data_IF_099753965296
#
_entry.id   IF_099753965296
#
_cell.length_a   1.000
_cell.length_b   1.000
_cell.length_c   1.000
_cell.angle_alpha   90.00
_cell.angle_beta   90.00
_cell.angle_gamma   90.00
#
_symmetry.space_group_name_H-M   'P 1'
#
loop_
_entity.id
_entity.type
_entity.pdbx_description
1 polymer ?
#
# COMPACT_ATOMS: atom_id res chain seq x y z
N UNK A 1 8.03 -18.60 -1.62
CA UNK A 1 8.21 -17.54 -0.66
C UNK A 1 7.73 -17.76 0.48
N UNK A 2 8.76 -17.27 1.58
CA UNK A 2 9.00 -16.59 2.74
C UNK A 2 7.70 -15.51 3.38
N UNK A 3 6.77 -16.36 3.86
CA UNK A 3 5.80 -15.17 4.44
C UNK A 3 6.62 -14.42 5.31
N UNK A 4 6.28 -12.76 5.31
CA UNK A 4 6.48 -11.82 6.06
C UNK A 4 6.60 -11.96 7.31
N UNK A 5 5.43 -13.03 7.79
CA UNK A 5 5.48 -12.97 9.27
C UNK A 5 6.63 -14.32 9.52
N UNK A 6 6.86 -15.51 8.78
CA UNK A 6 8.07 -15.69 9.30
C UNK A 6 9.28 -15.30 9.11
N UNK A 7 9.86 -14.06 8.08
CA UNK A 7 10.79 -13.66 7.95
C UNK A 7 10.73 -12.64 9.01
N UNK A 8 10.25 -12.15 9.79
CA UNK A 8 10.59 -11.35 11.09
C UNK A 8 10.34 -12.15 12.40
N UNK A 9 9.82 -13.45 12.62
CA UNK A 9 10.15 -13.78 13.45
C UNK A 9 11.41 -14.45 13.28
N UNK A 10 12.19 -14.85 12.22
CA UNK A 10 13.70 -15.70 12.30
C UNK A 10 14.39 -14.22 12.48
N UNK A 11 14.21 -13.55 11.92
CA UNK A 11 14.96 -12.42 12.77
C UNK A 11 14.96 -11.71 13.98
N UNK A 12 13.81 -11.90 14.88
CA UNK A 12 13.78 -11.46 16.15
C UNK A 12 14.17 -12.19 16.82
N UNK A 13 13.82 -13.32 16.56
CA UNK A 13 14.56 -14.97 17.46
C UNK A 13 15.62 -14.98 17.02
N UNK A 14 16.56 -14.60 16.16
CA UNK A 14 17.90 -14.86 16.06
C UNK A 14 18.50 -13.96 16.63
N UNK A 15 18.34 -12.29 16.43
CA UNK A 15 18.86 -11.90 17.35
C UNK A 15 18.42 -11.73 19.05
N UNK A 16 17.81 -12.10 19.25
CA UNK A 16 17.36 -12.47 20.42
C UNK A 16 18.55 -13.11 21.13
N UNK A 17 18.77 -14.14 20.33
CA UNK A 17 19.63 -15.11 20.78
C UNK A 17 21.31 -14.76 20.97
N UNK A 18 21.47 -14.23 19.38
CA UNK A 18 22.60 -13.67 19.18
C UNK A 18 22.77 -12.74 21.05
N UNK A 19 22.11 -11.68 20.60
CA UNK A 19 22.18 -10.69 22.24
C UNK A 19 22.74 -11.35 23.38
N UNK A 20 21.48 -12.59 24.12
CA UNK A 20 21.77 -13.08 24.97
C UNK A 20 22.71 -13.97 25.08
N UNK A 21 22.90 -14.33 24.29
CA UNK A 21 24.57 -15.61 23.95
C UNK A 21 25.87 -14.49 24.42
N UNK A 22 25.62 -13.02 23.69
CA UNK A 22 26.47 -12.29 23.73
C UNK A 22 26.75 -12.07 25.60
N UNK A 23 25.89 -11.35 26.03
CA UNK A 23 25.73 -10.96 27.31
C UNK A 23 25.83 -12.18 28.58
N UNK A 24 25.49 -13.71 27.87
CA UNK A 24 25.74 -14.56 28.58
C UNK A 24 27.68 -15.21 29.02
N UNK A 25 28.02 -14.88 27.71
CA UNK A 25 29.46 -15.38 27.73
C UNK A 25 30.23 -13.70 28.02
N UNK A 26 29.67 -12.51 28.22
CA UNK A 26 30.62 -11.86 28.86
C UNK A 26 30.26 -11.32 30.46
N UNK A 27 28.88 -12.24 30.79
CA UNK A 27 28.42 -12.43 32.28
C UNK A 27 29.59 -13.64 32.84
N UNK A 28 29.96 -14.64 31.98
CA UNK A 28 29.80 -15.46 32.45
C UNK A 28 32.06 -15.55 32.68
N UNK A 29 32.61 -14.48 31.47
CA UNK A 29 34.30 -14.27 31.95
C UNK A 29 34.34 -12.99 33.30
N UNK A 30 33.12 -12.14 33.20
CA UNK A 30 33.30 -11.13 34.29
C UNK A 30 32.99 -12.18 35.41
N UNK A 31 32.52 -12.71 35.80
CA UNK A 31 32.17 -13.51 37.25
C UNK A 31 33.51 -14.51 37.60
N UNK A 32 33.85 -15.46 36.56
CA UNK A 32 35.61 -15.95 36.59
C UNK A 32 36.31 -14.92 36.82
N UNK A 33 36.83 -13.77 36.59
CA UNK A 33 37.04 -12.61 37.40
C UNK A 33 36.95 -11.93 38.52
N UNK A 34 35.81 -12.27 38.75
CA UNK A 34 35.33 -11.53 40.47
C UNK A 34 36.04 -12.75 41.38
N UNK A 35 35.36 -13.85 41.09
CA UNK A 35 35.45 -15.07 41.84
C UNK A 35 37.16 -15.24 41.85
N UNK A 36 38.06 -15.08 41.00
CA UNK A 36 39.41 -15.17 41.64
C UNK A 36 39.49 -14.32 41.82
N UNK A 37 39.08 -13.03 42.13
CA UNK A 37 39.76 -11.85 42.82
C UNK A 37 39.27 -11.98 44.40
N UNK A 38 38.27 -12.73 44.44
CA UNK A 38 37.93 -12.81 45.73
C UNK A 38 38.48 -13.72 46.72
N UNK A 39 38.86 -15.14 46.24
CA UNK A 39 39.28 -15.86 46.18
C UNK A 39 41.46 -16.39 46.80
N UNK A 40 41.66 -14.73 45.67
CA UNK A 40 43.09 -14.35 46.12
C UNK A 40 43.08 -13.42 46.94
N UNK A 41 41.68 -12.64 47.46
CA UNK A 41 41.27 -11.82 48.53
C UNK A 41 41.58 -12.75 50.00
N UNK A 42 40.50 -14.03 49.38
CA UNK A 42 40.25 -14.97 51.13
C UNK A 42 41.73 -15.46 51.28
N UNK A 43 42.72 -15.83 49.84
CA UNK A 43 43.83 -15.94 50.62
C UNK A 43 44.46 -15.41 51.62
N UNK A 44 44.95 -14.25 50.96
CA UNK A 44 45.41 -12.68 51.62
C UNK A 44 44.69 -12.79 53.33
N UNK A 45 43.66 -12.80 53.60
CA UNK A 45 42.71 -12.46 54.82
C UNK A 45 43.36 -13.81 55.58
N UNK A 46 43.19 -15.25 55.39
CA UNK A 46 43.68 -16.14 56.05
C UNK A 46 45.02 -16.09 56.47
N UNK A 47 46.26 -15.45 55.49
CA UNK A 47 47.27 -15.02 55.71
C UNK A 47 48.13 -14.33 56.88
N UNK A 48 47.24 -13.22 56.82
CA UNK A 48 47.25 -11.95 57.76
C UNK A 48 46.68 -12.57 58.93
N UNK A 49 45.33 -13.30 58.91
CA UNK A 49 44.80 -13.26 60.51
C UNK A 49 45.21 -14.78 60.92
N UNK A 50 46.47 -15.71 60.39
CA UNK A 50 47.16 -16.69 60.91
C UNK A 50 48.81 -15.50 61.41
N UNK A 51 48.88 -14.78 60.78
CA UNK A 51 50.19 -14.08 60.98
C UNK A 51 49.55 -13.18 62.40
N UNK A 52 49.08 -12.47 62.61
CA UNK A 52 48.14 -11.75 63.94
C UNK A 52 48.15 -13.02 65.35
N UNK A 53 47.58 -13.84 65.17
CA UNK A 53 47.04 -15.16 65.95
C UNK A 53 48.34 -15.63 66.03
N UNK A 54 49.69 -15.90 65.40
CA UNK A 54 50.82 -16.32 65.57
C UNK A 54 51.34 -15.08 66.34
N UNK A 55 51.48 -13.89 66.45
CA UNK A 55 52.39 -13.20 67.47
C UNK A 55 52.07 -13.03 68.81
N UNK A 56 50.37 -13.20 69.09
CA UNK A 56 49.73 -12.91 70.23
C UNK A 56 50.30 -14.65 70.85
N UNK A 57 50.40 -15.66 70.27
CA UNK A 57 51.08 -16.72 71.27
C UNK A 57 52.56 -16.53 71.31
N UNK A 58 52.91 -16.93 72.74
CA UNK A 58 54.16 -17.16 73.87
C UNK A 58 55.05 -17.75 72.81
N UNK A 59 56.31 -17.73 73.05
CA UNK A 59 57.38 -18.78 71.68
C UNK A 59 57.47 -19.99 72.48
N UNK A 60 57.04 -21.09 72.00
CA UNK A 60 56.82 -22.62 72.63
C UNK A 60 55.40 -23.29 72.73
N UNK A 61 54.95 -22.64 72.26
CA UNK A 61 53.14 -23.30 72.42
C UNK A 61 53.16 -23.65 70.82
N UNK A 62 52.89 -25.07 70.56
CA UNK A 62 52.97 -25.81 69.48
C UNK A 62 51.21 -25.66 69.91
N UNK A 63 50.33 -24.35 69.46
CA UNK A 63 49.07 -23.91 69.77
C UNK A 63 48.22 -24.45 68.56
N UNK A 64 48.70 -24.18 67.28
CA UNK A 64 48.32 -24.65 66.39
C UNK A 64 48.14 -26.46 66.08
N UNK A 65 47.18 -26.59 66.94
CA UNK A 65 46.79 -28.49 66.55
C UNK A 65 45.70 -28.23 65.38
N UNK A 66 46.34 -29.14 64.18
CA UNK A 66 44.32 -29.39 63.36
C UNK A 66 43.45 -28.85 63.74
N UNK A 67 42.62 -27.99 63.92
CA UNK A 67 41.47 -27.77 64.35
C UNK A 67 40.58 -28.44 63.18
N UNK A 68 39.71 -29.17 63.63
CA UNK A 68 38.77 -29.83 62.95
C UNK A 68 37.50 -28.91 62.60
N UNK A 69 37.69 -27.36 62.47
CA UNK A 69 37.35 -26.54 61.69
C UNK A 69 38.01 -25.62 60.84
N UNK A 70 39.44 -26.36 60.34
CA UNK A 70 40.60 -25.53 59.45
C UNK A 70 39.91 -26.21 57.79
N UNK A 71 39.21 -24.99 57.18
CA UNK A 71 38.42 -25.08 55.86
C UNK A 71 39.11 -25.81 55.02
N UNK A 72 39.00 -27.43 54.66
CA UNK A 72 39.76 -28.24 53.75
C UNK A 72 40.41 -27.47 52.37
N UNK A 73 39.64 -26.75 51.82
CA UNK A 73 40.40 -25.71 50.73
C UNK A 73 41.16 -24.62 50.46
N UNK A 74 41.85 -24.65 52.10
CA UNK A 74 43.29 -23.50 52.23
C UNK A 74 44.19 -24.43 52.36
N UNK A 75 45.22 -24.92 52.31
CA UNK A 75 46.60 -25.27 52.71
C UNK A 75 47.37 -23.70 53.32
N UNK A 76 47.45 -23.80 55.08
CA UNK A 76 48.66 -23.03 55.59
C UNK A 76 49.62 -24.26 56.07
N UNK A 77 50.81 -23.00 55.89
CA UNK A 77 52.17 -23.94 56.41
C UNK A 77 52.66 -22.69 56.99
N UNK A 78 53.81 -22.80 57.99
CA UNK A 78 54.48 -21.76 58.47
C UNK A 78 56.16 -22.46 58.57
N UNK A 79 56.67 -21.40 58.21
CA UNK A 79 57.99 -21.63 57.23
C UNK A 79 58.98 -20.72 58.08
N UNK A 80 60.01 -20.96 58.96
CA UNK A 80 61.17 -20.91 59.64
C UNK A 80 62.12 -19.96 58.59
N UNK A 81 63.11 -18.61 58.89
CA UNK A 81 64.29 -18.23 58.38
C UNK A 81 65.26 -19.54 57.10
N UNK A 82 65.22 -19.91 56.63
CA UNK A 82 66.32 -20.74 56.13
C UNK A 82 65.45 -22.39 55.75
N UNK A 83 64.07 -21.92 55.13
CA UNK A 83 63.13 -22.56 54.14
C UNK A 83 62.78 -24.00 55.39
N UNK A 84 62.48 -24.10 56.63
CA UNK A 84 62.43 -24.82 57.44
C UNK A 84 60.83 -24.77 57.45
N UNK A 85 59.97 -26.21 57.34
CA UNK A 85 58.70 -26.12 57.54
C UNK A 85 58.20 -25.98 58.85
N UNK A 86 57.41 -25.46 59.31
CA UNK A 86 57.14 -26.05 61.05
C UNK A 86 56.11 -26.24 61.31
N UNK A 87 55.10 -25.73 60.66
CA UNK A 87 53.10 -26.25 60.61
C UNK A 87 52.94 -26.41 59.70
N UNK A 88 51.93 -27.44 59.15
CA UNK A 88 51.30 -27.41 57.60
C UNK A 88 49.73 -27.75 58.07
N UNK A 89 48.52 -27.06 57.56
CA UNK A 89 47.45 -27.76 57.69
C UNK A 89 47.01 -28.81 57.02
N UNK A 90 47.69 -29.77 56.13
CA UNK A 90 47.53 -30.44 55.31
C UNK A 90 48.81 -31.15 55.52
N UNK A 91 49.00 -31.91 56.13
CA UNK A 91 50.54 -32.66 56.30
C UNK A 91 50.88 -33.34 54.77
N UNK A 92 50.28 -34.14 54.70
CA UNK A 92 49.84 -34.89 53.38
C UNK A 92 50.18 -34.20 51.79
N UNK A 93 50.39 -33.01 51.85
CA UNK A 93 50.64 -31.90 50.91
C UNK A 93 51.65 -31.34 51.09
N UNK A 94 52.77 -31.78 50.38
CA UNK A 94 54.33 -31.32 50.30
C UNK A 94 54.26 -30.32 49.55
N UNK A 95 54.22 -29.38 49.77
CA UNK A 95 54.41 -27.63 49.14
C UNK A 95 55.31 -27.10 49.18
N UNK A 96 56.28 -26.80 48.52
CA UNK A 96 57.56 -25.98 48.55
C UNK A 96 57.37 -24.34 49.12
N UNK A 97 58.40 -24.21 49.56
CA UNK A 97 58.11 -22.40 49.89
C UNK A 97 58.60 -21.85 48.61
N UNK A 98 57.72 -20.59 48.58
CA UNK A 98 57.13 -20.15 47.44
C UNK A 98 58.81 -19.50 47.12
N UNK A 99 59.32 -18.93 45.83
CA UNK A 99 60.49 -18.03 46.00
C UNK A 99 60.41 -16.60 46.39
N UNK A 100 58.91 -15.94 45.96
CA UNK A 100 58.98 -14.71 46.27
C UNK A 100 57.56 -14.34 47.04
N UNK A 101 57.43 -12.98 47.92
CA UNK A 101 56.36 -12.30 48.66
C UNK A 101 55.51 -11.99 47.80
N UNK A 102 53.99 -12.37 48.31
CA UNK A 102 52.59 -12.03 47.60
C UNK A 102 52.31 -13.37 46.74
N UNK A 103 51.44 -12.94 45.53
CA UNK A 103 50.84 -14.20 45.10
C UNK A 103 51.67 -14.60 43.90
N UNK A 104 51.76 -16.36 43.99
CA UNK A 104 52.83 -16.73 42.78
C UNK A 104 51.88 -18.33 42.82
N UNK A 105 52.82 -19.17 41.63
CA UNK A 105 51.83 -20.34 41.01
C UNK A 105 53.04 -21.48 41.70
N UNK A 106 52.81 -22.21 42.00
CA UNK A 106 53.86 -23.77 42.61
C UNK A 106 53.22 -24.52 41.88
N UNK A 107 53.99 -25.48 40.92
CA UNK A 107 53.23 -26.61 40.32
C UNK A 107 53.89 -27.89 41.13
N UNK A 108 53.44 -28.52 41.58
CA UNK A 108 53.54 -29.85 42.11
C UNK A 108 52.89 -31.21 41.45
N UNK A 109 53.66 -31.91 40.48
CA UNK A 109 53.05 -33.04 39.93
C UNK A 109 52.12 -32.55 38.70
N UNK A 110 51.21 -32.99 39.10
CA UNK A 110 49.56 -32.79 37.84
C UNK A 110 48.80 -31.47 38.47
N UNK A 111 49.00 -31.09 40.01
CA UNK A 111 48.28 -29.46 40.28
C UNK A 111 49.18 -28.75 40.59
N UNK A 112 48.68 -27.46 40.15
CA UNK A 112 48.83 -26.42 40.35
C UNK A 112 48.30 -25.75 41.31
N UNK A 113 48.83 -24.69 42.24
CA UNK A 113 48.69 -24.47 43.14
C UNK A 113 48.99 -22.50 42.97
N UNK A 114 47.77 -22.08 43.59
CA UNK A 114 47.75 -20.53 43.87
C UNK A 114 47.95 -20.47 45.54
N UNK A 115 49.30 -19.56 45.72
CA UNK A 115 49.88 -19.38 46.56
C UNK A 115 50.09 -17.88 46.90
N UNK A 116 50.13 -17.50 48.42
CA UNK A 116 50.22 -16.15 48.68
C UNK A 116 51.30 -16.16 50.03
N UNK A 117 52.39 -15.64 49.93
CA UNK A 117 53.35 -15.70 50.81
C UNK A 117 53.18 -14.31 51.71
N UNK A 118 53.09 -14.05 53.31
CA UNK A 118 53.82 -12.91 53.25
C UNK A 118 54.81 -13.13 54.55
N UNK A 119 55.85 -12.44 54.78
CA UNK A 119 57.10 -12.29 55.66
C UNK A 119 56.64 -11.36 56.93
N UNK A 120 56.62 -12.30 58.06
CA UNK A 120 56.48 -11.84 59.06
C UNK A 120 58.15 -11.58 59.92
N UNK A 121 58.68 -11.52 59.25
CA UNK A 121 60.07 -11.11 59.69
C UNK A 121 60.72 -12.01 60.81
N UNK A 122 60.18 -13.29 61.69
CA UNK A 122 60.70 -14.22 62.06
C UNK A 122 60.47 -15.70 61.30
N UNK A 123 59.39 -15.53 61.07
CA UNK A 123 58.37 -16.59 59.68
C UNK A 123 58.19 -16.00 58.77
N UNK A 124 57.74 -16.75 57.66
CA UNK A 124 56.61 -16.66 56.54
C UNK A 124 55.09 -17.51 57.04
N UNK A 125 54.42 -16.98 56.30
CA UNK A 125 52.96 -17.16 56.49
C UNK A 125 52.72 -17.67 54.71
N UNK A 126 52.75 -18.81 54.44
CA UNK A 126 52.46 -19.46 53.31
C UNK A 126 50.81 -19.85 53.05
N UNK A 127 49.76 -19.45 52.41
CA UNK A 127 48.56 -20.16 52.43
C UNK A 127 48.27 -20.62 50.90
N UNK A 128 47.79 -21.56 50.56
CA UNK A 128 47.42 -21.52 49.21
C UNK A 128 46.00 -22.76 48.79
N UNK A 129 45.90 -22.77 48.02
CA UNK A 129 44.79 -23.57 46.83
C UNK A 129 44.73 -23.83 45.79
N UNK A 130 43.99 -24.82 45.90
CA UNK A 130 44.40 -25.65 44.38
C UNK A 130 43.96 -24.74 43.05
N UNK A 131 44.34 -24.44 42.41
CA UNK A 131 43.96 -24.16 40.67
C UNK A 131 43.00 -24.70 40.60
N UNK A 132 42.58 -26.18 40.10
CA UNK A 132 40.93 -26.88 40.32
C UNK A 132 40.21 -26.98 41.51
N UNK A 133 40.49 -26.53 42.17
CA UNK A 133 39.20 -26.75 43.12
C UNK A 133 38.58 -25.20 42.87
N UNK A 134 39.60 -24.34 42.54
CA UNK A 134 39.59 -22.70 42.50
C UNK A 134 38.66 -22.43 40.76
N UNK A 135 39.04 -23.48 39.79
CA UNK A 135 38.02 -23.42 39.40
C UNK A 135 36.69 -24.31 38.87
N UNK A 136 36.89 -25.45 39.86
CA UNK A 136 35.15 -25.69 39.90
C UNK A 136 34.14 -24.90 40.63
N UNK A 137 34.81 -23.93 41.75
CA UNK A 137 33.97 -23.59 42.57
C UNK A 137 33.63 -22.47 41.48
N UNK A 138 34.64 -21.41 40.54
CA UNK A 138 34.28 -20.54 39.74
C UNK A 138 33.15 -21.12 38.85
N UNK A 139 33.80 -21.92 38.28
CA UNK A 139 32.65 -22.54 37.05
C UNK A 139 31.21 -22.75 37.77
N UNK A 140 31.08 -23.41 38.86
CA UNK A 140 29.76 -23.27 39.31
C UNK A 140 28.89 -22.27 40.14
N UNK A 141 29.60 -21.39 40.62
CA UNK A 141 29.00 -20.32 40.85
C UNK A 141 28.92 -19.68 39.50
N UNK A 142 29.55 -19.72 38.32
CA UNK A 142 29.39 -18.83 36.96
C UNK A 142 28.17 -19.18 36.46
N UNK A 143 27.70 -21.21 36.89
CA UNK A 143 26.47 -21.81 35.36
C UNK A 143 25.56 -21.43 36.88
N UNK A 144 25.28 -20.98 37.66
CA UNK A 144 24.66 -20.81 38.66
C UNK A 144 23.79 -19.23 37.93
N UNK A 145 24.83 -18.49 37.60
CA UNK A 145 24.77 -17.06 37.29
C UNK A 145 23.87 -16.96 35.80
N UNK A 146 24.08 -18.23 35.22
CA UNK A 146 23.10 -18.19 33.51
C UNK A 146 22.00 -19.06 33.98
N UNK A 147 21.30 -18.84 34.86
CA UNK A 147 19.81 -19.73 35.12
C UNK A 147 18.73 -18.62 34.40
N UNK A 148 19.09 -17.37 34.84
CA UNK A 148 18.53 -16.61 34.15
C UNK A 148 18.05 -16.13 33.35
N UNK A 149 19.35 -16.31 32.36
CA UNK A 149 18.96 -16.05 31.21
C UNK A 149 18.32 -17.89 30.10
N UNK A 150 18.51 -18.64 30.61
CA UNK A 150 17.65 -19.45 30.43
C UNK A 150 16.51 -19.69 30.87
N UNK A 151 15.86 -18.95 31.52
CA UNK A 151 14.35 -18.92 31.67
C UNK A 151 13.67 -17.63 30.87
N UNK A 152 14.89 -16.53 30.91
CA UNK A 152 14.54 -15.57 30.50
C UNK A 152 13.89 -15.36 28.82
N UNK A 153 15.28 -15.90 28.05
CA UNK A 153 15.01 -16.14 26.46
C UNK A 153 14.02 -16.54 26.12
N UNK A 154 13.55 -18.13 26.73
CA UNK A 154 12.08 -18.80 26.06
C UNK A 154 10.84 -18.05 26.66
N UNK A 155 11.14 -17.35 27.61
CA UNK A 155 10.47 -16.71 27.69
C UNK A 155 9.76 -15.15 26.89
N UNK A 156 10.55 -14.35 26.48
CA UNK A 156 11.07 -13.43 25.60
C UNK A 156 10.41 -14.22 23.78
N UNK A 157 10.78 -15.10 23.82
CA UNK A 157 10.78 -15.72 22.86
C UNK A 157 9.68 -16.40 22.42
N UNK A 158 8.52 -16.58 23.47
CA UNK A 158 7.34 -16.42 23.74
C UNK A 158 6.34 -15.27 23.38
N UNK A 159 6.69 -14.52 24.35
CA UNK A 159 6.31 -13.26 24.43
C UNK A 159 6.35 -12.66 22.96
N UNK A 160 7.61 -12.51 22.48
CA UNK A 160 7.65 -12.02 20.73
C UNK A 160 6.70 -12.97 19.33
N UNK A 161 6.85 -14.25 20.05
CA UNK A 161 5.74 -15.27 18.92
C UNK A 161 3.98 -14.54 19.12
N UNK A 162 3.66 -14.36 20.38
CA UNK A 162 2.34 -13.60 20.59
C UNK A 162 2.04 -12.73 19.80
N UNK A 163 2.90 -11.45 20.09
CA UNK A 163 3.11 -10.06 19.69
C UNK A 163 2.63 -10.17 18.64
N UNK A 164 4.07 -10.77 17.43
CA UNK A 164 3.89 -10.86 15.94
C UNK A 164 2.35 -11.77 15.57
N UNK A 165 2.01 -12.93 16.03
CA UNK A 165 0.70 -13.33 15.73
C UNK A 165 -0.26 -12.08 15.80
N UNK A 166 -0.66 -11.87 17.31
CA UNK A 166 -1.43 -10.65 17.43
C UNK A 166 -1.59 -9.39 16.77
N UNK A 167 0.19 -9.07 16.36
CA UNK A 167 -0.45 -7.62 15.39
C UNK A 167 -0.73 -8.23 14.15
N UNK A 168 -0.28 -9.22 13.64
CA UNK A 168 -0.68 -9.79 12.11
C UNK A 168 -1.66 -10.18 11.83
N UNK A 169 -2.44 -10.67 12.44
CA UNK A 169 -3.48 -11.49 12.68
C UNK A 169 -4.71 -10.76 11.61
N UNK A 170 -4.84 -9.22 12.16
CA UNK A 170 -5.70 -8.19 11.35
C UNK A 170 -5.45 -8.50 9.59
N UNK A 171 -4.16 -8.44 9.23
CA UNK A 171 -3.99 -8.58 7.87
C UNK A 171 -4.59 -9.66 7.49
N UNK A 172 -4.19 -11.26 7.93
CA UNK A 172 -5.03 -12.34 7.53
C UNK A 172 -6.29 -12.44 7.51
N UNK A 173 -6.96 -12.16 8.36
CA UNK A 173 -8.67 -11.58 8.04
C UNK A 173 -9.28 -10.96 6.89
N UNK A 174 -8.09 -9.89 6.38
CA UNK A 174 -8.71 -9.27 5.66
C UNK A 174 -8.50 -9.72 4.14
N UNK A 175 -7.28 -10.11 4.52
CA UNK A 175 -7.27 -11.12 3.13
C UNK A 175 -7.98 -11.83 2.87
N UNK A 176 -8.10 -12.78 3.76
CA UNK A 176 -9.70 -13.73 4.09
C UNK A 176 -10.25 -13.16 3.49
N UNK A 177 -11.26 -12.49 3.78
CA UNK A 177 -12.44 -11.93 3.74
C UNK A 177 -12.56 -11.02 2.14
N UNK A 178 -11.33 -10.61 1.73
CA UNK A 178 -11.33 -10.24 0.36
C UNK A 178 -11.35 -11.23 -0.70
N UNK A 179 -10.83 -12.57 -0.14
CA UNK A 179 -10.90 -13.91 -0.92
C UNK A 179 -11.97 -14.66 -1.05
N UNK A 180 -12.69 -14.25 -0.16
CA UNK A 180 -14.12 -15.20 -0.05
C UNK A 180 -15.33 -14.04 -0.91
N UNK A 181 -15.07 -12.96 -0.74
CA UNK A 181 -16.12 -12.01 -1.53
C UNK A 181 -16.03 -12.50 -2.74
N UNK A 182 -17.39 -12.95 -3.27
CA UNK A 182 -17.77 -13.21 -4.63
C UNK A 182 -17.34 -12.02 -5.57
N UNK A 183 -17.13 -11.61 -6.66
CA UNK A 183 -17.74 -10.63 -7.43
C UNK A 183 -18.80 -9.93 -7.91
N UNK A 184 -19.82 -9.95 -7.25
CA UNK A 184 -20.91 -9.16 -7.25
C UNK A 184 -21.19 -8.50 -6.10
N UNK A 185 -20.16 -8.95 -5.00
CA UNK A 185 -20.40 -8.14 -3.71
C UNK A 185 -19.44 -7.30 -3.11
N UNK A 186 -19.90 -6.14 -3.55
CA UNK A 186 -18.67 -4.96 -3.37
C UNK A 186 -18.91 -3.98 -1.81
N UNK A 187 -19.03 -4.81 -0.96
CA UNK A 187 -19.09 -4.03 0.35
C UNK A 187 -18.38 -3.70 1.21
N UNK A 188 -18.13 -2.53 1.91
CA UNK A 188 -17.15 -2.06 1.94
C UNK A 188 -16.67 -2.53 3.49
N UNK A 189 -15.00 -3.20 3.64
CA UNK A 189 -14.80 -3.82 4.49
C UNK A 189 -14.54 -3.19 5.85
N UNK A 190 -14.80 -4.14 6.88
CA UNK A 190 -14.85 -2.94 8.04
C UNK A 190 -14.00 -2.64 8.76
N UNK A 191 -14.16 -1.28 9.23
CA UNK A 191 -13.12 -0.83 9.91
C UNK A 191 -13.04 -0.68 11.71
N UNK A 192 -14.08 -1.11 12.13
CA UNK A 192 -14.13 -0.98 13.42
C UNK A 192 -13.17 -1.42 14.68
N UNK A 193 -12.20 -2.25 13.86
CA UNK A 193 -11.12 -3.22 14.81
C UNK A 193 -9.83 -3.32 14.56
N UNK A 194 -9.25 -2.08 13.32
CA UNK A 194 -8.24 -2.10 13.11
C UNK A 194 -6.94 -1.68 13.65
N UNK A 195 -6.06 -1.93 13.61
CA UNK A 195 -4.72 -1.05 14.01
C UNK A 195 -4.43 0.05 13.33
N UNK A 196 -4.12 1.27 14.18
CA UNK A 196 -3.91 2.75 13.10
C UNK A 196 -3.04 2.45 11.92
N UNK A 197 -2.04 1.43 11.89
CA UNK A 197 -1.04 1.13 10.96
C UNK A 197 -1.76 0.42 9.62
N UNK A 198 -2.96 -0.10 9.75
CA UNK A 198 -3.32 -0.72 8.59
C UNK A 198 -4.78 0.11 7.53
N UNK A 199 -5.18 1.02 9.14
CA UNK A 199 -6.60 1.59 8.33
C UNK A 199 -6.20 2.47 7.34
N UNK A 200 -4.89 3.42 7.15
CA UNK A 200 -5.37 4.22 5.72
C UNK A 200 -5.29 3.16 4.32
N UNK A 201 -4.94 1.69 4.71
CA UNK A 201 -4.82 1.14 3.75
C UNK A 201 -6.10 0.56 3.06
N UNK A 202 -6.91 0.35 4.15
CA UNK A 202 -8.93 0.02 4.56
C UNK A 202 -9.50 0.57 3.86
N UNK A 203 -9.04 1.94 4.38
CA UNK A 203 -9.57 3.38 3.76
C UNK A 203 -9.48 3.23 2.11
N UNK A 204 -8.07 3.41 1.72
CA UNK A 204 -8.07 3.43 -0.04
C UNK A 204 -8.30 2.36 -0.54
N UNK A 205 -8.58 1.26 0.33
CA UNK A 205 -8.91 -0.37 -0.39
C UNK A 205 -11.10 0.10 -0.16
N UNK A 206 -11.72 0.78 0.42
CA UNK A 206 -12.65 0.47 0.23
C UNK A 206 -13.06 1.43 -0.65
N UNK A 207 -12.43 2.93 -1.01
CA UNK A 207 -12.46 4.05 -2.01
C UNK A 207 -12.68 3.30 -3.52
N UNK A 208 -11.20 2.53 -3.58
CA UNK A 208 -11.28 1.72 -4.85
C UNK A 208 -12.58 0.35 -5.03
N UNK A 209 -12.74 0.45 -3.83
CA UNK A 209 -14.22 -1.09 -4.26
C UNK A 209 -15.38 -0.19 -4.33
N UNK A 210 -15.90 1.05 -3.87
CA UNK A 210 -16.88 1.89 -3.91
C UNK A 210 -17.14 1.94 -5.90
N UNK A 211 -15.70 2.90 -5.86
CA UNK A 211 -15.67 3.53 -7.66
C UNK A 211 -15.87 2.66 -8.88
N UNK A 212 -15.10 1.10 -8.02
CA UNK A 212 -15.83 -0.16 -8.68
C UNK A 212 -17.16 -0.86 -9.23
N UNK A 213 -17.72 -0.28 -7.56
CA UNK A 213 -19.14 -0.79 -7.81
C UNK A 213 -20.13 0.23 -8.49
N UNK A 214 -19.36 1.67 -8.18
CA UNK A 214 -20.38 2.41 -8.94
C UNK A 214 -20.25 2.48 -10.26
N UNK A 215 -19.03 2.04 -11.11
CA UNK A 215 -18.46 1.92 -12.56
C UNK A 215 -19.55 0.51 -12.88
N UNK A 216 -19.58 -0.80 -12.25
CA UNK A 216 -20.21 -2.02 -12.72
C UNK A 216 -21.62 -1.45 -12.69
N UNK A 217 -22.13 -0.49 -11.64
CA UNK A 217 -23.76 -0.32 -11.64
C UNK A 217 -24.44 0.36 -13.13
N UNK A 218 -23.30 1.42 -13.47
CA UNK A 218 -23.31 2.38 -14.67
C UNK A 218 -23.00 1.29 -15.73
N UNK A 219 -21.98 0.42 -15.75
CA UNK A 219 -22.64 -0.27 -16.67
C UNK A 219 -23.50 -1.57 -16.63
N UNK A 220 -24.24 -1.80 -16.21
CA UNK A 220 -25.39 -2.80 -15.30
C UNK A 220 -26.47 -2.03 -16.00
N UNK A 221 -26.55 -0.34 -15.90
CA UNK A 221 -27.67 0.46 -16.52
C UNK A 221 -27.55 0.27 -17.72
N UNK A 222 -26.39 0.71 -18.10
CA UNK A 222 -26.38 0.84 -19.72
C UNK A 222 -26.45 -0.11 -20.64
N UNK A 223 -26.19 -1.52 -20.01
CA UNK A 223 -26.56 -3.02 -20.83
C UNK A 223 -28.41 -3.03 -20.94
N UNK A 224 -28.74 -2.73 -19.93
CA UNK A 224 -29.94 -3.04 -19.71
C UNK A 224 -30.85 -1.94 -20.63
N UNK A 225 -30.51 -0.89 -20.82
CA UNK A 225 -30.61 0.29 -20.96
C UNK A 225 -30.98 0.17 -22.83
N UNK A 226 -29.41 0.27 -23.12
CA UNK A 226 -29.53 -0.67 -24.40
C UNK A 226 -30.38 -1.73 -25.28
N UNK A 227 -30.30 -2.64 -24.24
CA UNK A 227 -31.47 -3.59 -24.77
C UNK A 227 -32.87 -3.23 -24.17
N UNK A 228 -33.29 -2.60 -24.25
CA UNK A 228 -34.79 -1.76 -23.92
C UNK A 228 -35.15 -0.79 -25.51
N UNK A 229 -33.79 0.13 -25.48
CA UNK A 229 -33.93 0.64 -26.73
C UNK A 229 -33.72 0.02 -28.28
N UNK A 230 -32.82 -0.71 -28.58
CA UNK A 230 -32.79 -1.95 -29.42
C UNK A 230 -34.17 -2.53 -29.55
N UNK A 231 -34.08 -3.61 -28.88
CA UNK A 231 -36.19 -3.92 -28.49
C UNK A 231 -36.61 -3.22 -29.60
N UNK A 232 -37.46 -1.87 -29.06
CA UNK A 232 -38.46 -1.33 -29.56
C UNK A 232 -38.45 -1.31 -31.46
N UNK A 233 -36.71 -0.65 -31.78
CA UNK A 233 -37.01 -0.52 -33.51
C UNK A 233 -37.01 -2.02 -34.02
N UNK A 234 -36.34 -2.81 -33.29
CA UNK A 234 -36.43 -4.54 -33.42
C UNK A 234 -37.79 -4.82 -34.11
N UNK A 235 -38.84 -4.82 -33.04
CA UNK A 235 -39.98 -4.86 -33.21
C UNK A 235 -40.59 -3.89 -34.00
N UNK A 236 -40.72 -3.14 -34.45
CA UNK A 236 -41.09 -1.97 -35.30
C UNK A 236 -40.66 -2.49 -36.68
N UNK A 237 -39.47 -2.72 -36.99
CA UNK A 237 -38.73 -3.44 -38.05
C UNK A 237 -39.61 -4.98 -38.38
N UNK A 238 -39.92 -5.25 -37.54
CA UNK A 238 -40.68 -6.69 -37.86
C UNK A 238 -41.70 -6.60 -38.69
N UNK A 239 -42.84 -5.50 -37.71
CA UNK A 239 -43.71 -4.99 -38.44
C UNK A 239 -43.77 -4.52 -39.64
N UNK A 240 -42.84 -3.85 -40.25
CA UNK A 240 -42.61 -3.50 -41.52
C UNK A 240 -42.37 -4.45 -42.45
N UNK A 241 -41.62 -5.35 -41.88
CA UNK A 241 -41.27 -6.03 -42.40
C UNK A 241 -42.36 -7.52 -43.57
N UNK A 242 -43.64 -7.34 -42.19
CA UNK A 242 -44.57 -8.05 -42.57
C UNK A 242 -45.47 -7.74 -43.18
N UNK A 243 -45.95 -6.10 -43.07
CA UNK A 243 -46.64 -4.99 -43.84
C UNK A 243 -45.97 -5.11 -45.48
N UNK A 244 -45.05 -4.97 -45.69
CA UNK A 244 -44.16 -5.62 -47.44
C UNK A 244 -44.46 -6.84 -47.75
N UNK A 245 -44.67 -8.06 -46.71
CA UNK A 245 -45.30 -9.40 -47.08
C UNK A 245 -46.63 -9.33 -47.68
N UNK A 246 -47.53 -8.50 -47.23
CA UNK A 246 -48.94 -8.46 -46.99
C UNK A 246 -49.34 -7.97 -47.76
N UNK A 247 -48.38 -6.33 -48.35
CA UNK A 247 -48.90 -6.12 -49.55
C UNK A 247 -49.73 -6.68 -50.73
N UNK A 248 -50.79 -6.35 -51.49
CA UNK A 248 -51.53 -6.60 -52.33
C UNK A 248 -50.83 -5.43 -52.93
N UNK A 249 -51.43 -4.29 -53.35
CA UNK A 249 -50.87 -3.48 -54.33
C UNK A 249 -49.43 -3.08 -54.45
N UNK A 250 -48.80 -2.91 -55.74
CA UNK A 250 -47.47 -2.19 -55.77
C UNK A 250 -47.32 -1.03 -55.27
N UNK A 251 -48.01 -0.31 -54.83
CA UNK A 251 -48.01 0.95 -54.90
C UNK A 251 -47.87 1.14 -53.03
N UNK A 252 -48.37 0.56 -52.25
CA UNK A 252 -48.76 0.20 -50.91
C UNK A 252 -47.10 -0.51 -50.75
N UNK A 253 -47.28 -1.17 -51.50
CA UNK A 253 -45.74 -2.33 -51.05
C UNK A 253 -44.61 -1.31 -51.70
N UNK A 254 -44.24 -0.38 -51.97
CA UNK A 254 -43.20 1.00 -52.29
C UNK A 254 -42.84 1.09 -51.51
N UNK A 255 -44.57 1.70 -50.40
CA UNK A 255 -43.96 2.96 -49.46
C UNK A 255 -43.94 1.84 -48.24
N UNK A 256 -44.21 0.57 -48.19
CA UNK A 256 -43.83 -0.27 -47.07
C UNK A 256 -42.12 -0.73 -47.14
N UNK A 257 -41.88 -0.82 -48.54
CA UNK A 257 -40.43 -0.89 -48.29
C UNK A 257 -38.82 0.48 -48.18
N UNK A 258 -40.14 1.75 -48.51
CA UNK A 258 -39.51 2.33 -48.22
C UNK A 258 -39.44 2.88 -46.61
N UNK A 259 -40.91 3.09 -45.82
CA UNK A 259 -40.46 2.66 -44.35
C UNK A 259 -39.78 1.72 -43.66
N UNK A 260 -39.90 0.65 -44.05
CA UNK A 260 -38.90 0.22 -43.52
C UNK A 260 -37.42 -0.06 -43.86
N UNK A 261 -37.09 0.43 -44.62
CA UNK A 261 -35.33 1.38 -45.17
C UNK A 261 -35.33 2.32 -44.55
N UNK A 262 -36.16 2.91 -44.11
CA UNK A 262 -35.70 4.54 -43.05
C UNK A 262 -35.93 3.75 -41.57
N UNK A 263 -36.68 2.58 -41.15
CA UNK A 263 -36.30 1.86 -40.09
C UNK A 263 -35.21 1.37 -39.42
N UNK A 264 -34.82 0.66 -40.92
CA UNK A 264 -33.37 -0.12 -40.56
C UNK A 264 -32.56 1.01 -40.55
N UNK A 265 -32.33 2.29 -41.37
CA UNK A 265 -31.24 3.29 -40.98
C UNK A 265 -31.36 3.91 -39.60
N UNK A 266 -32.76 4.11 -38.76
CA UNK A 266 -32.42 4.70 -37.84
C UNK A 266 -32.00 3.48 -36.82
N UNK A 267 -31.80 2.35 -36.95
CA UNK A 267 -31.71 1.37 -36.05
C UNK A 267 -30.17 1.25 -36.19
N UNK A 268 -29.53 1.32 -37.61
CA UNK A 268 -28.02 1.79 -37.59
C UNK A 268 -27.60 2.66 -36.94
N UNK A 269 -28.33 3.71 -36.89
CA UNK A 269 -27.64 4.80 -36.50
C UNK A 269 -28.03 4.56 -34.78
N UNK A 270 -28.84 4.15 -34.36
CA UNK A 270 -28.87 3.66 -32.45
C UNK A 270 -27.69 2.91 -32.45
N UNK A 271 -27.70 2.06 -33.12
CA UNK A 271 -26.21 0.96 -32.99
C UNK A 271 -25.03 1.65 -32.93
N UNK A 272 -25.04 2.62 -33.91
CA UNK A 272 -23.94 3.29 -34.24
C UNK A 272 -23.50 4.39 -32.83
N UNK A 273 -24.58 5.37 -32.18
CA UNK A 273 -24.50 5.57 -30.96
C UNK A 273 -24.21 4.95 -30.37
N UNK A 274 -24.22 3.69 -29.42
CA UNK A 274 -24.28 2.49 -28.79
C UNK A 274 -22.56 2.43 -28.83
N UNK A 275 -22.08 1.99 -29.47
CA UNK A 275 -20.79 1.93 -29.97
C UNK A 275 -19.64 3.27 -29.76
N UNK A 276 -20.20 4.56 -30.39
CA UNK A 276 -19.27 5.66 -29.96
C UNK A 276 -19.61 5.45 -28.63
N UNK A 277 -20.63 5.34 -27.50
CA UNK A 277 -20.14 5.51 -26.11
C UNK A 277 -19.69 4.09 -25.57
N UNK A 278 -19.59 3.22 -25.58
CA UNK A 278 -18.69 1.98 -25.27
C UNK A 278 -17.40 2.29 -25.83
N UNK A 279 -16.79 3.36 -27.14
CA UNK A 279 -15.67 3.20 -27.20
C UNK A 279 -14.93 4.42 -26.13
N UNK A 280 -15.65 5.44 -25.75
CA UNK A 280 -16.16 6.47 -24.86
C UNK A 280 -16.00 6.43 -23.35
N UNK A 281 -15.24 5.15 -22.57
CA UNK A 281 -15.58 4.70 -21.41
C UNK A 281 -14.27 5.24 -20.89
N UNK A 282 -13.91 5.76 -19.33
CA UNK A 282 -12.79 6.13 -18.91
C UNK A 282 -11.83 5.05 -18.59
N UNK A 283 -11.00 5.14 -19.09
CA UNK A 283 -9.72 4.34 -19.25
C UNK A 283 -9.29 3.46 -20.22
N UNK A 284 -9.95 3.98 -21.42
CA UNK A 284 -9.29 3.38 -22.93
C UNK A 284 -8.22 4.11 -23.16
N UNK A 285 -7.17 3.95 -23.91
CA UNK A 285 -5.77 4.73 -24.18
C UNK A 285 -6.44 5.93 -25.29
N UNK A 286 -7.19 6.93 -24.62
CA UNK A 286 -7.08 8.09 -25.76
C UNK A 286 -5.80 8.69 -26.32
N UNK A 287 -5.21 8.55 -27.45
CA UNK A 287 -4.28 9.33 -27.97
C UNK A 287 -4.82 10.82 -27.94
N UNK A 288 -4.15 11.79 -27.13
CA UNK A 288 -4.53 12.85 -27.08
C UNK A 288 -3.19 13.52 -27.82
N UNK A 289 -3.49 14.07 -28.86
CA UNK A 289 -2.88 14.88 -29.89
C UNK A 289 -3.37 16.73 -30.04
N UNK A 290 -2.06 17.21 -30.52
CA UNK A 290 -2.58 18.85 -30.80
C UNK A 290 -3.35 18.40 -32.48
N UNK A 291 -4.61 19.57 -32.31
CA UNK A 291 -5.22 19.21 -33.23
C UNK A 291 -6.11 20.67 -33.36
N UNK A 292 -6.00 21.07 -34.63
CA UNK A 292 -7.59 22.18 -35.13
C UNK A 292 -8.30 22.14 -35.21
N UNK A 293 -9.20 22.58 -34.49
CA UNK A 293 -10.43 22.32 -33.98
C UNK A 293 -11.72 23.07 -35.30
N UNK A 294 -10.89 23.81 -35.72
CA UNK A 294 -11.25 25.05 -36.54
C UNK A 294 -11.95 23.59 -37.71
N UNK A 295 -10.73 23.43 -38.66
CA UNK A 295 -10.74 22.50 -39.54
C UNK A 295 -11.49 21.32 -39.33
N UNK A 296 -11.61 20.84 -38.25
CA UNK A 296 -12.06 19.40 -37.53
C UNK A 296 -13.62 19.62 -37.85
N UNK A 297 -14.04 20.82 -37.43
CA UNK A 297 -15.71 21.36 -37.31
C UNK A 297 -16.21 21.68 -38.73
N UNK A 298 -15.41 21.98 -39.56
CA UNK A 298 -15.49 22.50 -41.07
C UNK A 298 -15.88 21.03 -41.90
N UNK A 299 -15.22 20.54 -41.45
CA UNK A 299 -15.09 19.06 -42.39
C UNK A 299 -16.58 18.53 -41.94
N UNK A 300 -17.09 18.05 -40.23
CA UNK A 300 -17.99 17.45 -39.89
C UNK A 300 -19.32 18.56 -40.27
N UNK A 301 -19.23 19.83 -40.70
CA UNK A 301 -20.38 20.75 -40.93
C UNK A 301 -20.20 19.80 -42.44
N UNK A 302 -19.51 20.25 -43.26
CA UNK A 302 -19.59 19.84 -44.80
C UNK A 302 -20.26 18.49 -44.62
N UNK A 303 -19.92 17.24 -43.98
CA UNK A 303 -20.41 16.06 -44.15
C UNK A 303 -21.76 15.74 -43.94
N UNK A 304 -22.27 16.93 -43.00
CA UNK A 304 -23.76 17.20 -42.58
C UNK A 304 -24.48 17.60 -42.99
N UNK A 305 -23.93 18.77 -44.48
CA UNK A 305 -24.61 19.45 -45.11
C UNK A 305 -25.54 19.04 -46.02
N UNK A 306 -25.76 17.98 -46.62
CA UNK A 306 -26.25 17.48 -47.36
C UNK A 306 -27.94 17.12 -46.41
N UNK A 307 -27.72 16.75 -44.91
CA UNK A 307 -28.90 16.51 -44.26
C UNK A 307 -29.45 17.48 -43.95
N UNK A 308 -29.20 18.88 -43.71
CA UNK A 308 -29.38 20.08 -43.38
C UNK A 308 -30.27 20.93 -44.93
N UNK A 309 -29.50 20.40 -46.23
CA UNK A 309 -30.35 20.68 -47.15
C UNK A 309 -31.51 20.44 -47.63
N UNK A 310 -31.70 18.65 -47.37
CA UNK A 310 -33.02 17.88 -47.29
C UNK A 310 -33.65 18.54 -46.22
N UNK A 311 -33.87 18.80 -45.52
CA UNK A 311 -34.66 20.31 -44.55
C UNK A 311 -34.32 21.59 -45.22
N UNK A 312 -33.38 22.38 -45.99
CA UNK A 312 -34.18 23.57 -46.15
C UNK A 312 -33.55 24.47 -45.30
N UNK A 313 -32.15 23.59 -44.49
CA UNK A 313 -32.10 24.61 -43.04
C UNK A 313 -30.81 24.83 -43.54
N UNK A 314 -30.69 26.80 -43.60
CA UNK A 314 -29.14 27.46 -43.40
C UNK A 314 -28.43 26.91 -42.72
N UNK A 315 -27.06 26.01 -43.29
CA UNK A 315 -25.89 25.52 -41.89
C UNK A 315 -25.04 26.55 -42.28
N UNK A 316 -24.42 27.15 -41.50
CA UNK A 316 -23.38 28.31 -41.71
C UNK A 316 -22.35 27.80 -40.66
N UNK A 317 -21.15 27.74 -40.77
CA UNK A 317 -19.90 27.70 -40.18
C UNK A 317 -19.06 28.64 -40.13
N UNK A 318 -19.05 29.84 -39.14
CA UNK A 318 -17.46 30.27 -38.88
C UNK A 318 -16.43 30.35 -37.98
N UNK A 319 -15.23 29.77 -39.06
CA UNK A 319 -14.30 28.98 -38.21
C UNK A 319 -12.77 29.79 -39.13
N UNK A 320 -12.56 31.12 -38.69
CA UNK A 320 -11.77 32.00 -39.75
C UNK A 320 -10.05 31.79 -39.70
N UNK A 321 -9.98 31.33 -38.41
CA UNK A 321 -8.43 31.04 -38.06
C UNK A 321 -8.55 29.46 -37.41
N UNK A 322 -7.20 29.42 -37.35
CA UNK A 322 -6.87 27.62 -36.44
C UNK A 322 -6.74 27.69 -35.08
N UNK A 323 -7.38 27.06 -34.60
CA UNK A 323 -7.68 26.92 -33.07
C UNK A 323 -7.05 25.54 -32.92
N UNK A 324 -6.11 25.96 -32.01
CA UNK A 324 -5.33 24.12 -31.48
C UNK A 324 -5.99 24.11 -30.40
N UNK A 325 -6.35 22.64 -29.77
CA UNK A 325 -6.55 22.16 -28.70
C UNK A 325 -6.05 20.79 -28.86
N UNK A 326 -5.40 20.11 -27.43
CA UNK A 326 -4.88 18.80 -27.07
C UNK A 326 -6.43 18.24 -26.76
N UNK A 327 -7.16 17.14 -27.92
CA UNK A 327 -7.66 16.05 -27.76
C UNK A 327 -7.39 14.64 -28.66
N UNK A 328 -8.48 13.81 -28.47
CA UNK A 328 -8.94 12.88 -29.40
C UNK A 328 -9.77 13.14 -30.70
N UNK A 329 -9.39 13.01 -31.59
CA UNK A 329 -9.95 13.51 -32.74
C UNK A 329 -11.03 12.75 -33.01
N UNK A 330 -10.93 11.45 -33.29
CA UNK A 330 -12.24 11.04 -32.84
C UNK A 330 -13.53 11.15 -31.99
N UNK A 331 -13.03 11.55 -30.89
CA UNK A 331 -14.02 11.42 -30.22
C UNK A 331 -14.47 13.28 -29.83
N UNK A 332 -13.64 13.94 -30.34
CA UNK A 332 -14.19 15.54 -30.68
C UNK A 332 -14.86 15.19 -32.25
N UNK A 333 -14.91 14.59 -33.36
CA UNK A 333 -15.10 14.59 -34.54
C UNK A 333 -16.89 13.86 -33.86
N UNK A 334 -16.89 12.71 -33.08
CA UNK A 334 -18.68 12.31 -32.17
C UNK A 334 -19.15 13.77 -31.64
N UNK A 335 -18.30 14.42 -30.69
CA UNK A 335 -19.16 15.78 -30.43
C UNK A 335 -19.65 16.45 -30.98
N UNK A 336 -18.69 16.82 -31.91
CA UNK A 336 -19.25 17.99 -32.94
C UNK A 336 -20.37 17.14 -33.84
N UNK A 337 -20.29 16.10 -34.23
CA UNK A 337 -21.45 15.63 -35.23
C UNK A 337 -22.97 15.60 -34.26
N UNK A 338 -22.99 14.81 -32.85
CA UNK A 338 -23.70 15.36 -32.47
C UNK A 338 -24.29 16.22 -31.90
N UNK A 339 -23.46 17.31 -31.91
CA UNK A 339 -23.96 18.85 -31.28
C UNK A 339 -25.26 19.66 -32.90
N UNK A 340 -24.24 19.16 -34.34
CA UNK A 340 -24.72 19.82 -35.39
C UNK A 340 -26.28 18.81 -36.15
N UNK A 341 -25.89 17.44 -35.76
CA UNK A 341 -27.46 16.81 -36.10
C UNK A 341 -28.26 16.92 -35.23
N UNK A 342 -28.15 17.27 -34.29
CA UNK A 342 -29.22 17.65 -32.94
C UNK A 342 -29.66 19.07 -33.59
N UNK A 343 -29.18 19.84 -33.84
CA UNK A 343 -29.35 21.18 -33.64
C UNK A 343 -29.98 21.20 -35.80
N UNK A 344 -29.55 20.17 -36.63
CA UNK A 344 -30.79 20.09 -37.80
C UNK A 344 -31.84 19.33 -37.65
N UNK A 345 -31.97 18.27 -36.58
CA UNK A 345 -33.04 17.53 -36.38
C UNK A 345 -34.17 18.35 -35.78
N UNK A 346 -33.65 19.12 -34.66
CA UNK A 346 -34.83 19.92 -34.05
C UNK A 346 -35.29 21.29 -34.41
N UNK A 347 -34.10 21.95 -35.26
CA UNK A 347 -34.53 22.94 -36.35
C UNK A 347 -35.85 22.70 -37.41
N UNK A 348 -36.74 23.35 -37.83
CA UNK A 348 -38.10 23.71 -38.36
C UNK A 348 -37.11 23.72 -39.53
N UNK A 349 -37.84 23.15 -40.93
CA UNK A 349 -37.67 23.68 -42.48
C UNK A 349 -37.59 24.59 -42.59
N UNK A 350 -36.33 25.31 -42.85
CA UNK A 350 -36.53 26.55 -43.53
C UNK A 350 -35.51 27.83 -42.49
N UNK A 351 -34.96 26.67 -41.54
CA UNK A 351 -34.53 27.43 -39.78
C UNK A 351 -33.11 27.56 -40.45
N UNK A 352 -32.28 27.92 -39.35
CA UNK A 352 -30.87 28.59 -39.35
C UNK A 352 -30.26 27.62 -37.99
N UNK A 353 -29.15 27.24 -38.65
CA UNK A 353 -28.40 26.67 -37.62
C UNK A 353 -26.64 26.94 -37.66
N UNK A 354 -25.69 28.09 -37.25
CA UNK A 354 -24.53 28.52 -37.01
C UNK A 354 -23.70 27.55 -36.30
N UNK A 355 -22.79 27.25 -36.89
CA UNK A 355 -21.47 26.56 -36.05
C UNK A 355 -20.60 27.37 -35.95
N UNK A 356 -19.88 27.92 -34.88
CA UNK A 356 -18.86 28.74 -34.43
C UNK A 356 -17.85 28.16 -33.51
N UNK A 357 -16.68 28.70 -34.16
CA UNK A 357 -15.16 28.14 -33.69
C UNK A 357 -14.49 29.43 -33.44
N UNK A 358 -14.16 29.89 -31.78
CA UNK A 358 -13.11 31.28 -31.60
C UNK A 358 -12.11 30.62 -30.14
N UNK A 359 -11.49 31.65 -29.81
CA UNK A 359 -10.93 31.49 -28.96
C UNK A 359 -10.55 33.10 -27.96
N UNK A 360 -10.67 32.63 -26.49
CA UNK A 360 -10.84 33.77 -25.69
C UNK A 360 -9.69 33.75 -24.84
N UNK A 361 -9.56 34.21 -23.59
CA UNK A 361 -8.93 34.90 -22.50
C UNK A 361 -8.83 33.31 -21.65
N UNK A 362 -9.91 32.47 -22.14
CA UNK A 362 -10.37 31.06 -21.02
C UNK A 362 -9.95 30.23 -21.82
N UNK A 363 -9.92 30.07 -22.88
CA UNK A 363 -9.67 28.72 -23.60
C UNK A 363 -10.07 28.67 -25.03
N UNK A 364 -10.38 27.58 -25.74
CA UNK A 364 -11.07 27.69 -27.47
C UNK A 364 -12.35 27.34 -27.01
N UNK A 365 -13.39 28.05 -27.52
CA UNK A 365 -14.54 27.70 -27.81
C UNK A 365 -15.72 27.05 -29.00
N UNK A 366 -16.67 25.84 -29.01
CA UNK A 366 -17.20 26.24 -29.73
C UNK A 366 -18.57 26.29 -29.71
N UNK A 367 -19.26 26.95 -30.42
CA UNK A 367 -20.62 27.32 -30.04
C UNK A 367 -21.66 26.93 -31.90
N UNK A 368 -22.75 26.08 -31.57
CA UNK A 368 -23.60 25.67 -31.74
C UNK A 368 -24.80 25.82 -31.29
N UNK A 369 -25.72 26.78 -32.77
CA UNK A 369 -26.19 27.88 -32.36
C UNK A 369 -27.97 27.59 -33.48
N UNK A 370 -28.86 27.08 -32.80
CA UNK A 370 -30.48 26.64 -34.03
C UNK A 370 -30.92 28.05 -33.29
N UNK A 371 -32.33 28.09 -34.10
CA UNK A 371 -33.20 28.78 -34.14
C UNK A 371 -34.85 27.64 -34.15
N UNK A 372 -34.46 26.24 -33.21
CA UNK A 372 -35.87 25.49 -32.71
C UNK A 372 -36.30 25.97 -32.27
N UNK A 373 -37.30 25.10 -31.25
CA UNK A 373 -37.97 25.22 -30.17
C UNK A 373 -37.24 25.62 -29.17
N UNK A 374 -36.19 25.38 -29.36
CA UNK A 374 -35.58 25.68 -27.61
C UNK A 374 -35.50 24.53 -26.34
N UNK A 375 -34.57 24.80 -25.42
CA UNK A 375 -34.85 23.92 -24.39
C UNK A 375 -35.27 25.24 -23.39
N UNK A 376 -36.21 24.50 -21.99
CA UNK A 376 -36.80 25.08 -21.18
C UNK A 376 -35.62 25.02 -20.25
N UNK A 377 -35.46 25.86 -19.52
CA UNK A 377 -34.37 26.47 -18.31
C UNK A 377 -34.16 24.85 -17.38
N UNK A 378 -35.27 24.20 -17.00
CA UNK A 378 -35.72 23.32 -15.93
C UNK A 378 -35.28 21.88 -16.91
N UNK A 379 -35.11 21.92 -18.02
CA UNK A 379 -34.56 21.23 -18.69
C UNK A 379 -33.05 21.07 -18.85
N UNK A 380 -32.68 21.37 -18.65
CA UNK A 380 -30.54 21.88 -19.36
C UNK A 380 -30.18 21.29 -18.74
N UNK A 381 -30.00 20.91 -17.51
CA UNK A 381 -29.17 20.21 -16.83
C UNK A 381 -29.67 18.22 -17.70
N UNK A 382 -30.60 18.04 -17.02
CA UNK A 382 -31.34 16.81 -17.75
C UNK A 382 -31.63 16.08 -19.23
N UNK A 383 -31.37 17.17 -20.23
CA UNK A 383 -31.25 16.31 -21.78
C UNK A 383 -29.63 15.63 -21.96
N UNK A 384 -28.88 15.97 -20.64
CA UNK A 384 -27.65 15.18 -20.83
C UNK A 384 -27.31 13.83 -19.79
N UNK A 385 -28.63 13.79 -19.37
CA UNK A 385 -28.88 12.34 -19.20
C UNK A 385 -29.05 11.55 -20.41
N UNK A 386 -28.75 10.05 -20.09
CA UNK A 386 -28.91 9.07 -21.16
C UNK A 386 -29.89 8.39 -21.09
N UNK A 387 -30.45 8.39 -22.32
CA UNK A 387 -32.23 8.09 -23.21
C UNK A 387 -33.04 9.20 -22.47
N UNK A 388 -32.76 10.37 -22.14
CA UNK A 388 -33.59 11.53 -21.76
C UNK A 388 -34.36 12.06 -22.57
N UNK A 389 -35.52 12.35 -22.68
CA UNK A 389 -36.05 13.36 -23.80
C UNK A 389 -37.30 14.20 -23.22
N UNK A 390 -37.26 15.43 -23.28
CA UNK A 390 -38.10 16.18 -22.51
C UNK A 390 -39.86 15.82 -23.25
N UNK A 391 -40.37 15.48 -22.34
CA UNK A 391 -41.84 15.24 -22.68
C UNK A 391 -42.58 16.31 -23.95
N UNK A 392 -43.38 15.78 -24.67
CA UNK A 392 -43.82 16.53 -26.02
C UNK A 392 -43.44 16.72 -26.99
N UNK A 393 -42.26 16.26 -27.03
CA UNK A 393 -41.30 16.34 -28.23
C UNK A 393 -41.60 15.26 -29.60
N UNK A 394 -42.12 15.79 -30.74
CA UNK A 394 -42.57 14.52 -31.55
C UNK A 394 -41.48 14.15 -32.73
N UNK A 395 -40.37 14.63 -33.00
CA UNK A 395 -39.18 14.47 -33.17
C UNK A 395 -38.51 12.97 -32.91
N UNK A 396 -38.08 11.91 -33.37
CA UNK A 396 -37.65 10.54 -32.98
C UNK A 396 -36.06 10.92 -32.57
N UNK A 397 -35.55 10.56 -31.66
CA UNK A 397 -34.47 10.58 -31.16
C UNK A 397 -34.10 9.42 -30.45
N UNK A 398 -32.85 8.95 -30.09
CA UNK A 398 -32.51 7.75 -28.77
C UNK A 398 -32.43 8.36 -27.71
N UNK A 399 -31.93 10.21 -27.43
CA UNK A 399 -31.86 10.36 -26.16
C UNK A 399 -30.36 10.38 -25.99
N UNK A 400 -29.45 9.85 -26.72
CA UNK A 400 -27.99 9.37 -26.26
C UNK A 400 -26.96 10.24 -27.19
N UNK A 401 -27.92 11.33 -27.77
CA UNK A 401 -26.24 12.40 -28.46
C UNK A 401 -25.63 13.36 -27.61
N UNK A 402 -26.32 14.26 -26.58
CA UNK A 402 -26.58 14.95 -25.99
C UNK A 402 -25.91 14.31 -24.55
N UNK A 403 -25.43 13.34 -24.03
CA UNK A 403 -25.03 12.17 -22.95
C UNK A 403 -23.92 12.02 -23.78
N UNK A 404 -23.27 11.64 -24.82
CA UNK A 404 -22.39 11.22 -25.61
C UNK A 404 -21.30 12.78 -25.68
N UNK A 405 -22.17 13.98 -25.80
CA UNK A 405 -21.47 14.96 -25.99
C UNK A 405 -21.06 15.68 -24.84
N UNK A 406 -21.56 15.78 -23.70
CA UNK A 406 -20.99 15.46 -21.96
C UNK A 406 -20.20 14.62 -21.53
N UNK A 407 -20.16 13.39 -21.94
CA UNK A 407 -19.28 12.32 -21.98
C UNK A 407 -17.62 12.97 -23.11
N UNK A 408 -18.05 13.17 -23.94
CA UNK A 408 -16.78 13.48 -24.84
C UNK A 408 -16.04 14.82 -24.30
N UNK A 409 -17.03 15.84 -23.71
CA UNK A 409 -16.28 17.01 -23.08
C UNK A 409 -16.29 17.07 -21.77
N UNK A 410 -16.46 15.90 -20.75
CA UNK A 410 -15.30 15.42 -19.65
C UNK A 410 -14.25 14.84 -20.22
N UNK A 411 -14.46 14.18 -20.94
CA UNK A 411 -13.18 13.64 -21.00
C UNK A 411 -11.95 14.79 -21.82
N UNK A 412 -12.05 15.55 -22.16
CA UNK A 412 -11.55 16.67 -22.58
C UNK A 412 -10.93 17.57 -21.78
N UNK A 413 -11.71 17.76 -20.93
CA UNK A 413 -11.66 18.76 -19.38
C UNK A 413 -12.55 19.60 -20.32
N UNK A 414 -13.33 19.71 -20.88
CA UNK A 414 -14.38 20.95 -21.80
C UNK A 414 -15.41 21.10 -20.42
N UNK A 415 -16.25 22.26 -20.61
CA UNK A 415 -17.41 22.63 -20.12
C UNK A 415 -18.34 22.73 -21.22
N UNK A 416 -19.53 22.18 -20.85
CA UNK A 416 -20.68 22.30 -21.91
C UNK A 416 -21.41 23.07 -21.21
N UNK A 417 -22.26 24.35 -22.17
CA UNK A 417 -23.37 25.06 -21.43
C UNK A 417 -24.08 25.13 -22.13
N UNK A 418 -25.66 25.18 -21.95
CA UNK A 418 -26.79 25.57 -22.92
C UNK A 418 -27.19 26.97 -22.72
N UNK A 419 -27.03 28.02 -23.19
CA UNK A 419 -27.57 29.48 -23.12
C UNK A 419 -28.75 29.04 -24.22
N UNK A 420 -30.09 30.70 -23.79
CA UNK A 420 -30.96 30.83 -25.07
C UNK A 420 -30.18 32.05 -25.75
N UNK A 421 -30.85 31.73 -26.89
CA UNK A 421 -30.48 32.81 -27.90
C UNK A 421 -30.27 34.27 -27.73
N UNK A 422 -29.94 35.12 -28.15
CA UNK A 422 -30.25 36.74 -27.87
C UNK A 422 -31.67 36.81 -29.06
N UNK A 423 -31.80 36.34 -29.81
CA UNK A 423 -33.44 36.16 -30.41
C UNK A 423 -34.49 35.57 -29.42
N UNK A 424 -34.29 34.83 -28.59
CA UNK A 424 -35.26 34.85 -27.90
C UNK A 424 -36.00 33.07 -28.02
N UNK A 425 -35.50 33.03 -29.42
CA UNK A 425 -35.85 31.13 -29.67
C UNK A 425 -34.65 30.61 -30.38
N UNK A 426 -34.53 29.28 -29.84
CA UNK A 426 -33.52 28.14 -30.33
C UNK A 426 -33.27 28.02 -28.93
N UNK A 427 -31.83 26.75 -29.21
CA UNK A 427 -30.78 26.75 -28.27
C UNK A 427 -29.22 27.25 -28.81
N UNK A 428 -28.87 27.86 -27.72
CA UNK A 428 -27.01 27.46 -28.24
C UNK A 428 -26.37 27.14 -27.20
N UNK A 429 -25.70 25.61 -28.26
CA UNK A 429 -24.92 24.80 -27.09
C UNK A 429 -23.30 25.29 -27.37
N UNK A 430 -22.68 25.81 -26.08
CA UNK A 430 -21.54 26.17 -26.41
C UNK A 430 -20.70 25.26 -25.11
N UNK A 431 -19.18 24.51 -25.94
CA UNK A 431 -18.10 23.96 -25.26
C UNK A 431 -16.96 24.59 -25.35
N UNK A 432 -16.64 25.08 -24.24
CA UNK A 432 -14.90 25.40 -23.66
C UNK A 432 -14.08 24.58 -23.54
N UNK A 433 -13.34 24.42 -24.43
CA UNK A 433 -11.92 23.36 -23.87
C UNK A 433 -10.80 24.13 -23.31
N UNK A 434 -9.91 23.73 -21.86
CA UNK A 434 -8.86 24.31 -21.99
C UNK A 434 -7.72 24.88 -22.83
N UNK A 435 -7.12 25.92 -22.45
CA UNK A 435 -5.86 26.34 -23.18
C UNK A 435 -4.90 25.20 -23.20
N UNK A 436 -4.14 24.98 -24.77
CA UNK A 436 -3.35 23.98 -24.50
C UNK A 436 -2.43 23.83 -23.71
N UNK A 437 -1.56 23.00 -23.25
CA UNK A 437 -0.22 23.08 -22.69
C UNK A 437 0.53 23.79 -23.48
N UNK A 438 1.18 24.81 -23.04
CA UNK A 438 2.52 25.39 -23.83
C UNK A 438 3.19 23.85 -23.84
N UNK A 439 4.11 23.46 -25.16
CA UNK A 439 5.11 22.27 -25.17
C UNK A 439 6.53 23.00 -24.45
N UNK A 440 6.66 22.47 -23.43
CA UNK A 440 7.57 22.97 -22.59
C UNK A 440 8.99 22.59 -23.52
N UNK A 441 9.69 23.20 -23.91
CA UNK A 441 10.70 23.16 -24.89
C UNK A 441 11.72 21.53 -24.31
N UNK A 442 11.34 20.45 -24.93
CA UNK A 442 12.36 19.15 -24.94
C UNK A 442 13.59 19.25 -24.83
#
# INVERSE_FOLDING_TARGET
MISIHKRLLIWLLTGLLAVSSIAGIATYRKMLEEVNEMQDFELRQVANAIEYASRALPAGVNALTPSETANPSFLVQLWRPGARLQYSSQPDVDLPLAAGRGFSFIDRGDERWRVFSLDAGDRIVQTAQSVEDRQETAADMSLRMLIPFLVLVPVLAVLVLLAVRRGLSPLGRIAADIGRRDSTTMQPLDEGALPAEIRPLVFALNDLLGRLAEAMDAQRRFVADAAHELRTPLTALTLQAQLVQQSADEGERRRAVADLRQGIARAAHLVQQLLDMAHQEPGSPHASSRLDLAELVRVRVGELAPLAAAKAIDLGVTADRPQWIDGDEPSLRILVGNLVDNAVRYTQAGGKVDVSVGAGAEGVWLTVADNGPGIPEEERERVFERFYRPPGQPTPGSGLGLSIVKQVASLHRAEIRIEAPASGQGAVFRVRFPVPREAGPG
#
